data_IF_107187479341
#
_entry.id   IF_107187479341
#
_cell.length_a   1.000
_cell.length_b   1.000
_cell.length_c   1.000
_cell.angle_alpha   90.00
_cell.angle_beta   90.00
_cell.angle_gamma   90.00
#
_symmetry.space_group_name_H-M   'P 1'
#
loop_
_entity.id
_entity.type
_entity.pdbx_description
1 polymer ?
#
# COMPACT_ATOMS: atom_id res chain seq x y z
N UNK A 1 20.98 6.07 6.76
CA UNK A 1 21.12 4.58 7.07
C UNK A 1 19.56 4.25 7.16
N UNK A 2 19.34 3.34 5.98
CA UNK A 2 17.73 2.99 6.11
C UNK A 2 17.37 2.37 6.89
N UNK A 3 16.56 2.31 7.79
CA UNK A 3 16.10 1.66 9.31
C UNK A 3 14.89 1.12 9.08
N UNK A 4 14.23 -0.02 8.97
CA UNK A 4 13.35 -0.69 9.11
C UNK A 4 12.77 -0.73 10.44
N UNK A 5 11.32 0.53 10.64
CA UNK A 5 10.30 0.89 11.60
C UNK A 5 9.71 -0.14 12.27
N UNK A 6 9.39 -0.68 11.15
CA UNK A 6 7.49 -1.40 11.14
C UNK A 6 7.77 -2.16 9.98
N UNK A 7 7.12 -3.57 10.50
CA UNK A 7 6.74 -4.70 9.44
C UNK A 7 5.60 -5.10 9.47
N UNK A 8 4.90 -5.65 8.65
CA UNK A 8 3.23 -6.12 8.48
C UNK A 8 2.99 -7.03 7.87
N UNK A 9 2.66 -8.53 7.96
CA UNK A 9 2.52 -9.33 6.87
C UNK A 9 1.11 -9.03 5.91
N UNK A 10 1.15 -9.35 4.53
CA UNK A 10 0.23 -8.89 3.75
C UNK A 10 0.08 -9.62 2.55
N UNK A 11 -0.69 -10.61 2.81
CA UNK A 11 -0.94 -11.48 1.89
C UNK A 11 -0.16 -12.25 1.07
N UNK A 12 1.71 -12.82 1.55
CA UNK A 12 2.21 -12.79 0.47
C UNK A 12 3.31 -12.18 0.37
N UNK A 13 3.31 -11.12 0.43
CA UNK A 13 3.73 -10.05 1.09
C UNK A 13 4.50 -9.57 2.25
N UNK A 14 5.21 -8.58 2.49
CA UNK A 14 5.62 -7.70 3.35
C UNK A 14 5.11 -6.28 3.21
N UNK A 15 4.47 -5.53 4.18
CA UNK A 15 4.67 -3.93 4.28
C UNK A 15 5.44 -3.59 4.99
N UNK A 16 6.14 -2.86 4.72
CA UNK A 16 7.21 -2.12 5.51
C UNK A 16 7.33 -0.91 5.90
N UNK A 17 7.82 -0.47 7.01
CA UNK A 17 7.71 0.98 6.93
C UNK A 17 9.10 1.56 7.43
N UNK A 18 9.87 2.35 6.86
CA UNK A 18 11.57 2.61 7.17
C UNK A 18 11.62 3.86 7.18
N UNK A 19 12.16 4.08 8.00
CA UNK A 19 12.68 5.32 8.30
C UNK A 19 14.17 5.81 6.92
N UNK A 20 13.51 7.41 6.19
CA UNK A 20 14.40 8.04 5.60
C UNK A 20 14.71 9.49 6.04
N UNK A 21 16.20 9.80 5.56
CA UNK A 21 16.81 10.59 6.10
C UNK A 21 16.65 11.24 7.60
N UNK A 22 15.97 12.54 7.18
CA UNK A 22 15.83 13.44 8.80
C UNK A 22 14.45 13.90 9.51
N UNK A 23 13.74 12.44 9.50
CA UNK A 23 12.30 12.29 9.71
C UNK A 23 11.35 12.31 9.12
N UNK A 24 11.61 11.42 7.65
CA UNK A 24 10.39 10.34 6.49
C UNK A 24 10.42 9.02 7.14
N UNK A 25 8.95 8.93 6.73
CA UNK A 25 8.87 7.27 6.84
C UNK A 25 8.24 6.35 5.77
N UNK A 26 8.97 6.14 4.98
CA UNK A 26 8.43 5.65 3.78
C UNK A 26 7.70 3.98 3.86
N UNK A 27 6.09 3.99 3.35
CA UNK A 27 6.00 2.93 3.26
C UNK A 27 6.07 2.19 2.16
N UNK A 28 6.40 0.99 2.19
CA UNK A 28 6.47 0.31 0.93
C UNK A 28 6.20 -1.56 0.64
N UNK A 29 6.07 -2.13 0.04
CA UNK A 29 5.70 -3.23 0.17
C UNK A 29 6.30 -4.03 -1.05
N UNK A 30 6.86 -5.29 -0.25
CA UNK A 30 7.60 -6.16 -0.60
C UNK A 30 7.68 -7.38 -1.18
N UNK A 31 7.53 -8.60 -1.99
CA UNK A 31 7.48 -9.92 -1.64
C UNK A 31 8.14 -10.81 -1.29
N UNK A 32 7.76 -11.54 -0.59
CA UNK A 32 8.03 -12.69 0.17
C UNK A 32 8.80 -13.91 -0.45
N UNK A 33 8.27 -14.00 -1.33
CA UNK A 33 9.21 -15.22 -2.52
C UNK A 33 10.28 -14.55 -3.21
N UNK A 34 10.64 -13.44 -3.61
CA UNK A 34 11.32 -12.94 -4.60
C UNK A 34 12.09 -11.37 -4.10
N UNK A 35 12.28 -11.16 -2.72
CA UNK A 35 13.13 -10.02 -2.08
C UNK A 35 14.24 -9.23 -2.77
N UNK A 36 14.61 -9.58 -3.55
CA UNK A 36 15.64 -8.66 -4.34
C UNK A 36 15.71 -7.73 -4.45
N UNK A 37 14.11 -7.26 -4.79
CA UNK A 37 14.07 -5.84 -4.92
C UNK A 37 13.59 -5.23 -3.31
N UNK A 38 13.69 -3.55 -3.50
CA UNK A 38 13.72 -2.86 -2.26
C UNK A 38 12.33 -2.51 -1.60
N UNK A 39 11.60 -3.43 -2.35
CA UNK A 39 9.68 -3.34 -2.78
C UNK A 39 9.26 -1.69 -3.74
N UNK A 40 8.09 -1.62 -3.60
CA UNK A 40 7.67 -0.84 -4.20
C UNK A 40 7.12 -0.02 -3.30
N UNK A 41 7.48 1.51 -3.00
CA UNK A 41 7.47 2.21 -2.39
C UNK A 41 5.80 3.13 -2.82
N UNK A 42 4.93 2.56 -1.46
CA UNK A 42 3.48 3.21 -1.70
C UNK A 42 3.44 4.48 -1.76
N UNK A 43 3.74 4.84 -0.74
CA UNK A 43 4.17 6.94 -0.17
C UNK A 43 4.89 6.85 1.12
N UNK A 44 5.30 8.26 1.12
CA UNK A 44 5.98 8.49 2.43
C UNK A 44 5.29 9.56 3.17
N UNK A 45 5.62 9.50 4.56
CA UNK A 45 4.89 10.49 5.76
C UNK A 45 6.10 10.83 6.89
N UNK A 46 5.43 11.63 7.12
CA UNK A 46 6.32 12.73 8.29
C UNK A 46 6.27 12.42 9.38
N UNK A 47 5.45 11.48 9.94
CA UNK A 47 5.26 10.68 11.49
C UNK A 47 5.07 9.38 10.88
N UNK A 48 6.04 8.32 12.28
CA UNK A 48 5.96 7.10 12.61
C UNK A 48 4.69 6.42 12.72
N UNK A 49 4.17 7.22 13.69
CA UNK A 49 2.49 6.48 13.61
C UNK A 49 1.75 6.64 12.38
N UNK A 50 1.71 8.08 11.72
CA UNK A 50 1.06 7.87 10.58
C UNK A 50 1.35 6.81 9.65
N UNK A 51 2.64 6.91 9.19
CA UNK A 51 3.15 5.60 7.97
C UNK A 51 2.62 4.18 8.84
N UNK A 52 2.82 3.96 10.26
CA UNK A 52 2.34 2.79 10.74
C UNK A 52 1.02 2.49 10.45
N UNK A 53 0.37 3.12 10.87
CA UNK A 53 -1.49 3.35 10.03
C UNK A 53 -1.64 2.97 9.02
N UNK A 54 -0.89 3.65 7.78
CA UNK A 54 -1.01 3.84 6.59
C UNK A 54 -0.68 2.55 5.85
N UNK A 55 0.40 1.44 6.68
CA UNK A 55 0.89 0.17 6.48
C UNK A 55 -0.09 -0.83 6.74
N UNK A 56 -0.39 -0.25 8.29
CA UNK A 56 -1.84 -1.54 8.57
C UNK A 56 -2.97 -1.44 7.13
N UNK A 57 -3.19 0.05 6.97
CA UNK A 57 -4.71 0.51 5.84
C UNK A 57 -4.25 -0.09 4.74
N UNK A 58 -3.08 -0.32 4.44
CA UNK A 58 -2.88 -0.29 2.84
C UNK A 58 -3.05 -1.86 3.10
N UNK A 59 -2.69 -2.50 3.81
CA UNK A 59 -3.43 -4.30 3.75
C UNK A 59 -4.68 -4.39 3.90
N UNK A 60 -5.47 -3.47 4.36
CA UNK A 60 -6.83 -4.20 3.86
C UNK A 60 -7.55 -3.48 2.64
N UNK A 61 -6.68 -2.52 2.21
CA UNK A 61 -7.10 -2.07 0.56
C UNK A 61 -6.85 -3.11 -0.35
N UNK A 62 -5.93 -3.20 -0.22
CA UNK A 62 -5.29 -4.43 -0.47
C UNK A 62 -5.69 -5.62 -1.13
N UNK A 63 -6.23 -6.25 0.01
CA UNK A 63 -7.31 -7.78 0.05
C UNK A 63 -8.63 -6.66 -0.42
N UNK A 64 -9.12 -6.07 -0.30
CA UNK A 64 -10.66 -5.60 -0.77
C UNK A 64 -10.09 -5.13 -2.32
N UNK A 65 -9.25 -4.40 -2.84
CA UNK A 65 -8.84 -4.72 -4.23
C UNK A 65 -8.81 -5.79 -4.89
N UNK A 66 -8.03 -6.78 -4.29
CA UNK A 66 -8.04 -7.98 -4.60
C UNK A 66 -8.79 -9.00 -5.05
N UNK A 67 -9.99 -8.80 -4.03
CA UNK A 67 -11.28 -9.56 -4.05
C UNK A 67 -12.15 -9.66 -5.32
N UNK A 68 -12.01 -7.84 -5.50
CA UNK A 68 -12.81 -7.19 -7.26
C UNK A 68 -11.65 -7.45 -8.42
N UNK A 69 -10.96 -8.15 -8.27
CA UNK A 69 -9.81 -8.50 -9.53
C UNK A 69 -8.61 -7.89 -9.84
N UNK A 70 -8.41 -6.45 -8.68
CA UNK A 70 -7.34 -5.78 -9.11
C UNK A 70 -6.20 -6.07 -8.59
N UNK A 71 -5.18 -5.56 -9.16
CA UNK A 71 -4.09 -6.25 -8.30
C UNK A 71 -3.02 -4.93 -8.43
N UNK A 72 -1.60 -5.04 -7.47
CA UNK A 72 -0.69 -3.76 -7.69
C UNK A 72 -0.18 -3.99 -8.72
N UNK A 73 0.21 -2.87 -9.58
CA UNK A 73 1.67 -2.33 -10.09
C UNK A 73 2.05 -0.88 -9.84
N UNK A 74 3.21 -0.83 -9.77
CA UNK A 74 3.88 0.48 -9.50
C UNK A 74 3.09 1.63 -8.92
N UNK A 75 2.68 1.26 -7.36
CA UNK A 75 1.91 1.77 -6.53
C UNK A 75 0.22 2.46 -6.98
N UNK A 76 -0.12 1.58 -7.92
CA UNK A 76 -1.84 1.64 -8.69
C UNK A 76 -2.44 -0.07 -8.10
N UNK A 77 -3.54 0.26 -8.13
CA UNK A 77 -4.58 -0.72 -8.08
C UNK A 77 -5.36 -0.74 -9.63
N UNK A 78 -4.98 -1.77 -10.41
CA UNK A 78 -5.03 -1.62 -11.31
C UNK A 78 -5.88 -3.21 -11.68
N UNK A 79 -6.89 -3.22 -12.96
CA UNK A 79 -7.68 -3.91 -13.58
C UNK A 79 -7.73 -4.08 -14.85
N UNK A 80 -8.12 -4.80 -15.79
CA UNK A 80 -7.85 -5.04 -17.32
C UNK A 80 -9.16 -4.08 -17.11
N UNK A 81 -9.66 -3.01 -18.45
CA UNK A 81 -10.31 -2.48 -18.57
C UNK A 81 -10.91 -1.70 -17.37
N UNK A 82 -10.20 -1.53 -16.70
CA UNK A 82 -10.55 -0.15 -15.35
C UNK A 82 -9.62 0.82 -15.16
N UNK A 83 -10.01 2.02 -14.87
CA UNK A 83 -9.36 3.11 -13.76
C UNK A 83 -8.60 2.64 -13.12
N UNK A 84 -6.69 3.02 -13.00
CA UNK A 84 -6.05 2.83 -12.41
C UNK A 84 -6.19 3.78 -11.13
N UNK A 85 -6.13 3.26 -10.41
CA UNK A 85 -6.30 3.79 -8.80
C UNK A 85 -5.22 4.01 -7.79
N UNK A 86 -4.43 5.52 -7.52
CA UNK A 86 -3.06 5.82 -7.05
C UNK A 86 -3.43 5.07 -5.62
N UNK A 87 -2.14 4.20 -5.02
CA UNK A 87 -2.62 3.72 -3.56
C UNK A 87 -2.47 4.64 -2.63
N UNK A 88 -0.86 5.70 -2.74
CA UNK A 88 -0.32 6.56 -2.20
C UNK A 88 -1.83 7.61 -1.80
N UNK A 89 -2.48 8.11 -2.99
CA UNK A 89 -3.76 9.10 -2.78
C UNK A 89 -5.00 8.24 -1.70
N UNK A 90 -4.96 7.22 -1.77
CA UNK A 90 -6.16 6.27 -1.28
C UNK A 90 -5.35 6.22 0.33
N UNK A 91 -4.22 6.04 0.37
CA UNK A 91 -4.00 6.27 2.05
C UNK A 91 -3.94 7.33 2.98
N UNK A 92 -3.68 8.56 2.08
CA UNK A 92 -3.62 9.98 2.33
C UNK A 92 -5.09 10.45 3.11
N UNK A 93 -6.06 10.04 1.95
CA UNK A 93 -7.85 10.58 2.09
C UNK A 93 -7.79 9.46 3.05
N UNK A 94 -7.06 8.15 3.82
CA UNK A 94 -7.89 7.54 4.38
C UNK A 94 -8.39 6.72 4.18
N UNK A 95 -9.08 6.53 2.91
CA UNK A 95 -10.21 5.47 1.99
C UNK A 95 -10.36 4.55 2.52
N UNK A 96 -11.90 4.42 3.05
CA UNK A 96 -12.17 2.69 4.15
C UNK A 96 -11.95 1.60 2.78
N UNK A 97 -11.61 0.47 3.47
CA UNK A 97 -11.74 -0.85 2.68
C UNK A 97 -13.11 -1.22 1.68
N UNK A 98 -14.46 -0.79 2.21
CA UNK A 98 -15.55 -0.48 1.82
C UNK A 98 -16.15 0.50 0.65
N UNK A 99 -15.91 1.52 1.01
CA UNK A 99 -15.71 2.57 0.17
C UNK A 99 -14.88 2.65 -1.46
N UNK A 100 -13.74 1.93 -0.73
CA UNK A 100 -13.02 1.25 -2.30
C UNK A 100 -13.53 0.35 -2.94
N UNK A 101 -14.28 -0.69 -2.25
CA UNK A 101 -14.73 -1.78 -2.80
C UNK A 101 -15.87 -1.22 -3.69
N UNK A 102 -16.68 -0.43 -3.22
CA UNK A 102 -17.88 0.47 -3.57
C UNK A 102 -17.06 0.79 -5.26
N UNK A 103 -16.39 1.80 -5.31
CA UNK A 103 -15.64 2.54 -5.96
C UNK A 103 -15.47 1.76 -7.18
N UNK A 104 -14.61 0.48 -6.80
CA UNK A 104 -14.35 -0.33 -7.97
C UNK A 104 -15.63 -0.88 -8.62
N UNK A 105 -16.76 -1.51 -7.89
CA UNK A 105 -17.82 -1.95 -8.38
C UNK A 105 -18.69 -0.53 -9.03
N UNK A 106 -18.75 0.31 -9.49
CA UNK A 106 -19.03 1.70 -9.66
C UNK A 106 -18.73 1.43 -10.57
N UNK A 107 -17.95 0.97 -10.98
CA UNK A 107 -16.76 1.25 -12.54
C UNK A 107 -17.01 -0.25 -13.75
N UNK A 108 -18.30 -0.93 -13.43
CA UNK A 108 -19.13 -1.97 -13.90
C UNK A 108 -19.42 -1.35 -15.32
#
# INVERSE_FOLDING_TARGET
>A
MMTIRHSIACDGSDVLVRETGLRSFEVSIQARINPLGKGNVLETFAGLEEAVAAAEHFCKLHAAAKEQGYHLEEGYFVKVDKPKHHVGRLLQERKSPDDLAALLLAQI
#
